data_IF_695763139234
#
_entry.id   IF_695763139234
#
_cell.length_a   1.000
_cell.length_b   1.000
_cell.length_c   1.000
_cell.angle_alpha   90.00
_cell.angle_beta   90.00
_cell.angle_gamma   90.00
#
_symmetry.space_group_name_H-M   'P 1'
#
loop_
_entity.id
_entity.type
_entity.pdbx_description
1 polymer ?
#
# COMPACT_ATOMS: atom_id res chain seq x y z
N UNK A 1 3.68 3.08 31.00
CA UNK A 1 3.07 2.05 30.72
C UNK A 1 1.93 3.01 30.85
N UNK A 2 1.26 2.97 29.10
CA UNK A 2 -0.20 3.32 28.75
C UNK A 2 -1.05 2.87 30.02
N UNK A 3 -1.56 3.74 30.51
CA UNK A 3 -2.82 3.20 31.21
C UNK A 3 -4.00 2.37 31.08
N UNK A 4 -4.21 1.83 31.75
CA UNK A 4 -5.63 0.69 31.56
C UNK A 4 -6.75 1.63 31.04
N UNK A 5 -6.75 2.76 31.40
CA UNK A 5 -7.73 3.81 30.69
C UNK A 5 -7.82 4.05 29.33
N UNK A 6 -6.52 4.33 28.77
CA UNK A 6 -6.46 4.23 27.34
C UNK A 6 -7.21 2.56 26.53
N UNK A 7 -6.69 1.49 27.39
CA UNK A 7 -7.11 0.55 26.45
C UNK A 7 -8.85 0.31 26.85
N UNK A 8 -9.07 0.69 27.75
CA UNK A 8 -10.52 0.48 28.20
C UNK A 8 -11.55 1.24 27.15
N UNK A 9 -10.76 2.43 26.94
CA UNK A 9 -11.54 3.43 25.63
C UNK A 9 -11.64 2.75 24.41
N UNK A 10 -10.63 2.66 24.16
CA UNK A 10 -10.31 1.80 22.77
C UNK A 10 -11.06 0.34 22.37
N UNK A 11 -11.62 0.04 23.58
CA UNK A 11 -12.44 -1.38 23.51
C UNK A 11 -14.14 -0.95 23.43
N UNK A 12 -14.36 0.29 23.76
CA UNK A 12 -15.87 1.00 23.64
C UNK A 12 -15.82 1.99 22.06
N UNK A 13 -15.22 2.08 22.12
CA UNK A 13 -15.30 2.78 20.12
C UNK A 13 -14.88 1.85 19.21
N UNK A 14 -15.03 0.86 19.46
CA UNK A 14 -14.85 -0.43 18.85
C UNK A 14 -15.77 -0.99 18.06
N UNK A 15 -16.15 -0.82 16.56
CA UNK A 15 -16.98 -1.97 15.97
C UNK A 15 -17.24 -3.43 16.32
N UNK A 16 -18.46 -3.97 16.38
CA UNK A 16 -18.27 -5.13 16.61
C UNK A 16 -17.77 -6.16 15.59
N UNK A 17 -17.74 -5.79 14.62
CA UNK A 17 -17.35 -6.83 13.54
C UNK A 17 -15.81 -6.97 14.32
N UNK A 18 -14.62 -5.94 14.63
CA UNK A 18 -13.38 -6.15 15.18
C UNK A 18 -13.63 -7.14 16.04
N UNK A 19 -14.02 -6.67 17.48
CA UNK A 19 -14.61 -7.43 18.85
C UNK A 19 -14.75 -8.76 18.12
N UNK A 20 -15.36 -9.17 17.28
CA UNK A 20 -15.78 -11.01 16.89
C UNK A 20 -14.27 -11.30 16.52
N UNK A 21 -13.78 -10.70 15.69
CA UNK A 21 -12.30 -10.78 15.03
C UNK A 21 -11.52 -11.06 16.55
N UNK A 22 -10.83 -10.18 16.92
CA UNK A 22 -9.98 -10.24 18.40
C UNK A 22 -10.56 -11.53 19.15
N UNK A 23 -12.11 -11.57 18.83
CA UNK A 23 -12.49 -13.03 19.78
C UNK A 23 -11.87 -14.80 18.99
N UNK A 24 -11.61 -14.21 18.01
CA UNK A 24 -11.28 -15.54 17.26
C UNK A 24 -12.74 -15.93 15.94
N UNK A 25 -13.87 -15.54 16.23
CA UNK A 25 -15.02 -15.34 15.46
C UNK A 25 -14.99 -14.62 14.30
N UNK A 26 -14.93 -15.25 13.30
CA UNK A 26 -14.92 -14.80 11.93
C UNK A 26 -16.65 -14.45 11.47
N UNK A 27 -16.82 -13.48 11.11
CA UNK A 27 -17.76 -12.76 10.35
C UNK A 27 -17.17 -12.32 8.66
N UNK A 28 -18.62 -12.85 7.70
CA UNK A 28 -18.75 -12.95 6.77
C UNK A 28 -18.74 -11.75 5.99
N UNK A 29 -17.99 -10.96 5.06
CA UNK A 29 -18.17 -9.75 4.75
C UNK A 29 -17.73 -9.70 3.02
N UNK A 30 -18.32 -8.43 2.80
CA UNK A 30 -17.15 -7.87 1.52
C UNK A 30 -17.22 -6.36 1.42
N UNK A 31 -17.81 -5.32 1.68
CA UNK A 31 -17.62 -4.12 1.82
C UNK A 31 -16.76 -3.25 2.53
N UNK A 32 -16.63 -4.21 3.93
CA UNK A 32 -15.64 -3.59 5.35
C UNK A 32 -14.20 -4.57 4.90
N UNK A 33 -13.69 -3.28 5.55
CA UNK A 33 -12.44 -3.40 5.01
C UNK A 33 -11.65 -2.53 6.31
N UNK A 34 -10.25 -2.83 7.02
CA UNK A 34 -9.89 -2.63 8.12
C UNK A 34 -9.41 -1.08 8.01
N UNK A 35 -9.04 -0.65 6.48
CA UNK A 35 -8.47 0.66 6.49
C UNK A 35 -8.96 1.28 5.43
N UNK A 36 -10.73 1.22 5.57
CA UNK A 36 -11.26 1.81 5.12
C UNK A 36 -12.62 2.21 6.02
N UNK A 37 -13.30 3.26 5.78
CA UNK A 37 -14.13 3.90 6.48
C UNK A 37 -15.46 2.67 6.62
N UNK A 38 -16.21 2.40 7.68
CA UNK A 38 -17.21 1.62 7.27
C UNK A 38 -18.78 1.87 6.56
N UNK A 39 -19.02 1.12 5.93
CA UNK A 39 -20.79 2.06 4.83
C UNK A 39 -21.90 0.87 5.33
N UNK A 40 -21.45 -0.29 5.42
CA UNK A 40 -22.85 -1.35 5.82
C UNK A 40 -23.37 -1.83 4.65
N UNK A 41 -22.87 -1.14 3.67
CA UNK A 41 -23.42 -1.75 1.87
C UNK A 41 -23.90 -3.24 1.71
N UNK A 42 -22.99 -4.18 1.88
CA UNK A 42 -22.99 -5.17 1.37
C UNK A 42 -24.37 -6.37 2.20
N UNK A 43 -24.49 -5.71 3.74
CA UNK A 43 -25.14 -6.71 4.62
C UNK A 43 -24.88 -8.41 4.38
N UNK A 44 -23.64 -8.40 4.15
CA UNK A 44 -23.41 -9.69 4.41
C UNK A 44 -22.98 -10.07 5.87
N UNK A 45 -22.42 -9.24 6.92
CA UNK A 45 -21.94 -8.91 8.15
C UNK A 45 -23.01 -9.05 8.94
N UNK A 46 -24.06 -9.07 8.69
CA UNK A 46 -25.30 -9.57 9.62
C UNK A 46 -25.47 -10.20 10.87
N UNK A 47 -25.35 -9.71 11.67
CA UNK A 47 -25.05 -10.85 13.46
C UNK A 47 -26.87 -10.42 14.06
N UNK A 48 -27.25 -11.18 15.21
CA UNK A 48 -28.28 -11.10 15.69
C UNK A 48 -27.71 -10.41 16.88
N UNK A 49 -28.34 -9.11 17.45
CA UNK A 49 -28.48 -8.34 18.99
C UNK A 49 -29.27 -8.68 19.89
N UNK A 50 -29.18 -8.75 20.82
CA UNK A 50 -30.05 -8.82 22.15
C UNK A 50 -30.09 -6.86 22.43
N UNK A 51 -31.90 -7.06 22.39
CA UNK A 51 -32.03 -5.26 22.76
C UNK A 51 -33.10 -5.84 23.63
N UNK A 52 -33.26 -4.35 24.31
CA UNK A 52 -34.39 -4.38 25.56
C UNK A 52 -36.04 -4.49 24.93
N UNK A 53 -35.95 -4.23 23.07
CA UNK A 53 -37.04 -4.52 22.49
C UNK A 53 -37.44 -5.78 21.62
N UNK A 54 -36.08 -6.80 22.15
CA UNK A 54 -35.85 -7.75 21.33
C UNK A 54 -34.56 -8.24 20.44
N UNK A 55 -35.04 -9.54 19.97
CA UNK A 55 -33.67 -9.42 19.10
C UNK A 55 -33.91 -8.99 17.97
N UNK A 56 -32.34 -8.65 17.10
CA UNK A 56 -32.75 -7.65 15.61
C UNK A 56 -31.19 -7.61 14.91
N UNK A 57 -31.52 -8.15 13.75
CA UNK A 57 -30.54 -7.97 12.83
C UNK A 57 -29.78 -6.70 12.85
N UNK A 58 -28.05 -6.70 13.09
CA UNK A 58 -27.50 -5.16 12.87
C UNK A 58 -25.97 -5.63 12.00
N UNK A 59 -25.90 -4.86 10.91
CA UNK A 59 -24.70 -5.03 10.78
C UNK A 59 -23.43 -4.85 11.41
N UNK A 60 -22.83 -5.55 12.09
CA UNK A 60 -21.89 -5.76 12.43
C UNK A 60 -20.20 -4.81 12.24
N UNK A 61 -20.34 -4.65 10.66
CA UNK A 61 -19.22 -3.39 10.40
C UNK A 61 -19.44 -1.91 10.66
N UNK A 62 -21.21 -1.53 11.37
CA UNK A 62 -21.39 -0.14 11.44
C UNK A 62 -21.69 -0.23 13.01
N UNK A 63 -21.58 -1.11 14.15
CA UNK A 63 -22.26 -1.11 14.45
C UNK A 63 -21.33 -1.37 16.19
N UNK A 64 -21.21 -0.01 16.74
CA UNK A 64 -20.30 0.02 18.14
C UNK A 64 -20.48 -1.03 19.14
N UNK A 65 -19.45 -1.26 20.06
CA UNK A 65 -19.65 -2.19 20.58
C UNK A 65 -19.95 -1.21 22.29
N UNK A 66 -21.21 -2.40 22.76
CA UNK A 66 -21.13 -1.45 23.96
C UNK A 66 -21.17 -2.61 25.57
N UNK A 67 -21.02 -2.34 26.64
CA UNK A 67 -21.04 -3.14 28.03
C UNK A 67 -21.88 -3.91 28.04
N UNK A 68 -22.25 -5.37 28.15
CA UNK A 68 -23.49 -6.43 28.20
C UNK A 68 -23.80 -6.46 27.13
N UNK A 69 -23.41 -6.32 25.94
CA UNK A 69 -24.02 -6.63 24.54
C UNK A 69 -23.95 -8.03 24.04
N UNK A 70 -25.19 -8.59 23.94
CA UNK A 70 -25.62 -10.07 23.96
C UNK A 70 -25.06 -10.20 22.21
N UNK A 71 -24.63 -10.90 21.90
CA UNK A 71 -24.42 -11.02 20.34
C UNK A 71 -24.20 -12.82 19.74
N UNK A 72 -25.44 -12.95 18.52
CA UNK A 72 -25.48 -13.95 17.83
C UNK A 72 -24.97 -14.19 16.81
N UNK A 73 -23.82 -15.05 16.59
CA UNK A 73 -23.74 -14.91 15.00
C UNK A 73 -24.32 -15.96 14.24
N UNK A 74 -24.24 -16.89 14.72
CA UNK A 74 -24.90 -18.10 14.24
C UNK A 74 -26.34 -18.89 14.07
N UNK A 75 -27.07 -17.71 14.81
CA UNK A 75 -28.82 -18.00 15.10
C UNK A 75 -29.32 -18.75 13.53
N UNK A 76 -30.46 -18.88 13.31
CA UNK A 76 -31.15 -19.29 12.14
C UNK A 76 -31.36 -18.06 11.07
N UNK A 77 -31.69 -17.27 11.73
CA UNK A 77 -32.70 -15.84 11.06
C UNK A 77 -31.06 -15.10 10.80
N UNK A 78 -29.86 -15.00 11.17
CA UNK A 78 -28.71 -14.43 10.45
C UNK A 78 -28.08 -15.53 9.98
N UNK A 79 -28.00 -16.70 10.15
CA UNK A 79 -27.62 -17.76 8.55
C UNK A 79 -28.49 -17.40 7.61
N UNK A 80 -29.98 -17.37 7.76
CA UNK A 80 -30.92 -17.21 6.50
C UNK A 80 -30.41 -15.78 5.70
N UNK A 81 -30.28 -14.73 6.61
CA UNK A 81 -30.22 -13.25 5.95
C UNK A 81 -28.87 -13.50 5.40
N UNK A 82 -27.81 -14.26 5.79
CA UNK A 82 -26.79 -14.16 4.81
C UNK A 82 -26.70 -14.90 3.55
N UNK A 83 -27.59 -16.05 4.11
CA UNK A 83 -27.89 -17.22 2.36
C UNK A 83 -28.50 -16.17 1.64
N UNK A 84 -29.19 -15.14 2.18
CA UNK A 84 -29.92 -14.28 0.83
C UNK A 84 -29.62 -13.13 0.02
N UNK A 85 -28.70 -12.63 1.09
CA UNK A 85 -27.66 -11.43 0.40
C UNK A 85 -26.52 -12.32 -0.28
N UNK A 86 -25.98 -13.67 -0.15
CA UNK A 86 -25.40 -14.29 -1.06
C UNK A 86 -26.06 -14.35 -2.41
N UNK A 87 -27.42 -14.98 -2.57
CA UNK A 87 -28.43 -15.33 -3.25
C UNK A 87 -28.38 -13.96 -4.02
N UNK A 88 -28.58 -12.66 -3.39
CA UNK A 88 -28.61 -11.45 -4.03
C UNK A 88 -27.39 -10.86 -5.22
N UNK A 89 -26.27 -11.03 -4.84
CA UNK A 89 -25.12 -11.00 -5.06
C UNK A 89 -24.52 -11.86 -6.56
N UNK A 90 -25.28 -13.00 -6.16
CA UNK A 90 -24.87 -13.93 -7.00
C UNK A 90 -25.93 -14.32 -8.73
N UNK A 91 -27.28 -13.71 -8.33
CA UNK A 91 -28.27 -13.42 -9.38
C UNK A 91 -27.46 -13.28 -10.39
N UNK A 92 -27.13 -11.80 -11.11
CA UNK A 92 -26.34 -11.13 -11.74
C UNK A 92 -24.88 -11.83 -12.22
N UNK A 93 -24.46 -12.09 -11.37
CA UNK A 93 -22.99 -12.32 -11.03
C UNK A 93 -22.53 -13.26 -12.01
N UNK A 94 -21.39 -13.75 -13.00
CA UNK A 94 -20.95 -14.32 -14.18
C UNK A 94 -20.55 -15.65 -13.87
N UNK A 95 -20.92 -16.75 -14.78
CA UNK A 95 -19.99 -17.82 -14.25
C UNK A 95 -19.22 -18.03 -14.64
N UNK A 96 -17.84 -17.03 -14.68
CA UNK A 96 -16.50 -16.80 -15.42
C UNK A 96 -15.73 -17.30 -14.25
N UNK A 97 -15.99 -18.16 -13.21
CA UNK A 97 -15.02 -18.37 -12.33
C UNK A 97 -13.73 -19.07 -13.39
N UNK A 98 -14.14 -20.33 -14.56
CA UNK A 98 -12.86 -20.64 -15.18
C UNK A 98 -12.31 -19.99 -15.84
N UNK A 99 -12.58 -18.49 -16.54
CA UNK A 99 -11.82 -17.49 -16.88
C UNK A 99 -11.71 -16.37 -16.56
N UNK A 100 -11.64 -16.25 -14.90
CA UNK A 100 -11.83 -15.11 -13.67
C UNK A 100 -10.14 -15.04 -13.17
N UNK A 101 -9.11 -14.05 -13.02
CA UNK A 101 -8.25 -14.63 -12.18
C UNK A 101 -8.25 -14.52 -10.93
N UNK A 102 -9.22 -13.91 -10.45
CA UNK A 102 -9.86 -13.86 -8.83
C UNK A 102 -10.08 -15.10 -8.42
N UNK A 103 -10.08 -16.42 -9.71
CA UNK A 103 -10.58 -17.73 -8.55
C UNK A 103 -10.05 -18.91 -8.24
N UNK A 104 -9.58 -19.03 -6.97
CA UNK A 104 -9.40 -19.27 -5.87
C UNK A 104 -8.47 -18.41 -4.78
N UNK A 105 -8.67 -17.78 -4.85
CA UNK A 105 -8.57 -16.50 -3.86
C UNK A 105 -9.99 -15.49 -3.95
N UNK A 106 -10.96 -15.65 -4.11
CA UNK A 106 -11.82 -15.24 -3.85
C UNK A 106 -13.11 -14.89 -3.24
N UNK A 107 -13.14 -14.22 -2.36
CA UNK A 107 -13.77 -14.08 -1.14
C UNK A 107 -15.56 -14.45 -1.37
N UNK A 108 -15.98 -13.70 -2.62
CA UNK A 108 -17.34 -14.34 -3.26
C UNK A 108 -17.27 -16.05 -3.03
N UNK A 109 -16.64 -16.83 -3.91
CA UNK A 109 -16.53 -18.26 -3.95
C UNK A 109 -16.54 -18.93 -2.64
N UNK A 110 -15.40 -18.40 -1.80
CA UNK A 110 -15.18 -18.73 0.15
C UNK A 110 -16.70 -18.69 0.56
N UNK A 111 -17.01 -17.38 0.33
CA UNK A 111 -18.07 -17.51 1.33
C UNK A 111 -19.41 -17.72 0.69
N UNK A 112 -19.99 -18.15 -0.50
CA UNK A 112 -20.88 -18.83 -1.11
C UNK A 112 -20.66 -20.21 -0.64
N UNK A 113 -18.97 -21.07 -0.62
CA UNK A 113 -19.54 -22.41 -0.05
C UNK A 113 -19.72 -22.43 1.42
N UNK A 114 -19.45 -21.40 2.40
CA UNK A 114 -19.28 -21.38 3.75
C UNK A 114 -20.87 -21.23 4.22
N UNK A 115 -20.85 -19.79 3.48
CA UNK A 115 -23.04 -19.47 3.90
C UNK A 115 -23.52 -19.51 2.91
N UNK A 116 -23.30 -19.62 1.67
CA UNK A 116 -24.59 -19.65 1.01
C UNK A 116 -25.68 -20.63 0.51
N UNK A 117 -26.81 -20.75 -0.54
CA UNK A 117 -27.22 -21.70 -1.01
C UNK A 117 -26.44 -22.57 -1.63
N UNK A 118 -26.64 -24.07 -1.66
CA UNK A 118 -26.32 -25.11 -2.27
C UNK A 118 -26.61 -25.12 -4.16
N UNK A 119 -27.71 -24.50 -4.02
CA UNK A 119 -28.64 -23.99 -5.54
C UNK A 119 -28.96 -22.84 -5.60
N UNK A 120 -28.86 -23.03 -7.13
CA UNK A 120 -29.18 -21.14 -7.71
C UNK A 120 -31.00 -21.56 -7.89
N UNK A 121 -31.75 -21.03 -7.42
CA UNK A 121 -33.47 -20.61 -7.97
C UNK A 121 -33.36 -19.66 -9.12
N UNK A 122 -32.55 -18.95 -9.71
CA UNK A 122 -32.38 -17.62 -10.73
C UNK A 122 -32.46 -18.69 -11.62
N UNK A 123 -33.34 -18.28 -12.76
CA UNK A 123 -34.06 -19.03 -14.15
C UNK A 123 -34.01 -17.99 -15.32
N UNK A 124 -33.70 -16.92 -14.84
CA UNK A 124 -33.40 -15.73 -15.80
C UNK A 124 -32.53 -15.43 -16.93
N UNK A 125 -31.94 -14.63 -17.66
CA UNK A 125 -31.17 -14.10 -18.20
C UNK A 125 -30.20 -13.06 -17.19
N UNK A 126 -28.79 -13.81 -17.04
CA UNK A 126 -27.99 -12.41 -15.86
C UNK A 126 -27.58 -11.24 -16.75
N UNK A 127 -27.84 -10.36 -16.20
CA UNK A 127 -27.20 -9.01 -17.40
C UNK A 127 -25.92 -9.26 -17.76
N UNK A 128 -25.80 -8.60 -18.84
CA UNK A 128 -24.76 -8.10 -19.87
C UNK A 128 -23.99 -7.06 -19.99
N UNK A 129 -22.72 -6.77 -20.32
CA UNK A 129 -21.90 -5.84 -20.50
C UNK A 129 -20.86 -5.77 -21.38
N UNK A 130 -20.22 -5.27 -21.89
CA UNK A 130 -19.16 -5.07 -22.28
C UNK A 130 -18.05 -5.47 -21.87
N UNK A 131 -17.32 -6.63 -21.75
CA UNK A 131 -16.43 -6.64 -20.37
C UNK A 131 -14.69 -7.59 -21.61
N UNK A 132 -13.60 -7.46 -20.92
CA UNK A 132 -13.30 -6.47 -19.37
C UNK A 132 -13.14 -4.92 -20.66
N UNK A 133 -13.20 -3.99 -20.00
CA UNK A 133 -12.44 -2.92 -20.12
C UNK A 133 -11.46 -2.20 -19.87
N UNK A 134 -10.75 -1.20 -20.79
CA UNK A 134 -9.21 -1.09 -20.21
C UNK A 134 -9.97 0.99 -19.52
N UNK A 135 -9.81 0.07 -18.08
CA UNK A 135 -9.55 1.61 -17.29
C UNK A 135 -8.42 2.32 -17.12
N UNK A 136 -7.38 2.04 -17.42
CA UNK A 136 -5.65 2.55 -17.37
C UNK A 136 -5.18 1.04 -18.43
N UNK A 137 -3.77 1.52 -18.31
CA UNK A 137 -2.55 0.35 -19.08
C UNK A 137 -2.32 -0.78 -18.28
N UNK A 138 -3.00 -1.08 -16.74
CA UNK A 138 -2.18 -1.60 -15.78
C UNK A 138 -3.50 -2.35 -15.37
N UNK A 139 -4.71 -2.07 -15.62
CA UNK A 139 -6.01 -2.52 -15.31
C UNK A 139 -6.97 -2.56 -16.06
N UNK A 140 -7.63 -3.75 -15.52
CA UNK A 140 -8.54 -4.02 -16.37
C UNK A 140 -9.80 -3.95 -15.53
N UNK A 141 -11.18 -3.60 -16.27
CA UNK A 141 -12.53 -3.91 -15.35
C UNK A 141 -13.28 -5.03 -16.09
N UNK A 142 -14.10 -5.57 -15.08
CA UNK A 142 -15.22 -6.84 -15.82
C UNK A 142 -16.59 -6.01 -14.92
N UNK A 143 -17.35 -5.53 -15.71
CA UNK A 143 -18.71 -4.87 -15.01
C UNK A 143 -19.31 -5.75 -13.90
N UNK A 144 -19.72 -7.08 -15.13
CA UNK A 144 -20.45 -7.86 -14.68
C UNK A 144 -20.29 -8.54 -13.65
N UNK A 145 -18.66 -8.76 -13.27
CA UNK A 145 -18.00 -9.49 -11.82
C UNK A 145 -18.31 -8.58 -10.42
N UNK A 146 -18.83 -7.12 -10.78
CA UNK A 146 -18.83 -6.51 -9.92
C UNK A 146 -20.00 -6.36 -8.88
N UNK A 147 -19.10 -6.57 -7.70
CA UNK A 147 -20.34 -6.70 -6.35
C UNK A 147 -20.93 -6.03 -6.26
N UNK A 148 -20.67 -4.36 -6.52
CA UNK A 148 -20.91 -3.19 -6.06
C UNK A 148 -20.28 -2.97 -4.52
N UNK A 149 -19.52 -3.30 -4.21
CA UNK A 149 -19.11 -3.09 -2.59
C UNK A 149 -18.20 -2.00 -2.10
N UNK A 150 -18.17 -0.75 -3.07
CA UNK A 150 -17.20 0.43 -2.68
C UNK A 150 -16.15 0.18 -2.43
N UNK A 151 -14.92 -1.16 -2.37
CA UNK A 151 -13.44 -0.79 -1.70
C UNK A 151 -13.27 -0.17 -2.87
N UNK A 152 -12.89 -0.42 -3.98
CA UNK A 152 -12.12 0.64 -4.67
C UNK A 152 -12.61 1.94 -4.93
N UNK A 153 -13.87 2.20 -4.90
CA UNK A 153 -13.86 3.85 -5.18
C UNK A 153 -13.83 4.17 -3.56
N UNK A 154 -14.20 3.65 -2.12
CA UNK A 154 -13.54 4.53 -0.88
C UNK A 154 -11.96 4.24 -0.96
N UNK A 155 -11.47 3.58 -1.43
CA UNK A 155 -9.71 3.39 -1.47
C UNK A 155 -9.38 5.15 -2.46
N UNK A 156 -10.18 4.87 -3.10
CA UNK A 156 -9.36 6.12 -4.48
C UNK A 156 -10.03 7.17 -3.72
N UNK A 157 -10.74 7.79 -2.77
CA UNK A 157 -10.98 9.00 -2.23
C UNK A 157 -10.29 8.86 -0.60
N UNK A 158 -10.58 8.09 0.39
CA UNK A 158 -10.41 7.79 1.73
C UNK A 158 -8.94 8.12 1.58
N UNK A 159 -8.42 7.47 0.97
CA UNK A 159 -6.50 6.99 1.66
C UNK A 159 -5.42 7.33 0.35
N UNK A 160 -6.23 7.06 -0.86
CA UNK A 160 -5.16 7.82 -2.04
C UNK A 160 -5.71 9.04 -2.37
N UNK A 161 -6.68 9.93 -2.24
CA UNK A 161 -6.70 10.91 -2.39
C UNK A 161 -7.38 11.34 -3.87
N UNK A 162 -6.98 10.62 -4.70
CA UNK A 162 -7.84 10.14 -6.38
C UNK A 162 -8.87 9.48 -6.40
N UNK A 163 -9.36 10.35 -6.68
CA UNK A 163 -11.60 9.49 -6.57
C UNK A 163 -11.94 9.58 -8.56
N UNK A 164 -10.96 8.55 -8.89
CA UNK A 164 -10.75 8.34 -10.71
C UNK A 164 -12.07 7.02 -10.96
N UNK A 165 -12.04 6.75 -9.58
CA UNK A 165 -12.93 5.57 -10.05
C UNK A 165 -14.68 5.61 -9.01
N UNK A 166 -15.18 5.57 -9.96
CA UNK A 166 -16.48 6.14 -8.95
C UNK A 166 -17.77 5.48 -9.26
N UNK A 167 -19.07 5.27 -8.53
CA UNK A 167 -20.03 5.15 -8.86
C UNK A 167 -20.39 5.60 -9.91
N UNK A 168 -21.28 5.46 -10.94
CA UNK A 168 -21.84 6.22 -12.04
C UNK A 168 -23.72 5.29 -12.21
N UNK A 169 -24.51 5.86 -12.52
CA UNK A 169 -25.97 5.49 -12.56
C UNK A 169 -26.43 5.62 -11.50
N UNK A 170 -27.36 4.95 -11.25
CA UNK A 170 -28.77 4.61 -10.27
C UNK A 170 -29.60 3.63 -10.48
N UNK A 171 -29.80 3.15 -9.13
CA UNK A 171 -30.84 1.98 -9.05
C UNK A 171 -29.85 0.69 -9.80
N UNK A 172 -30.88 0.03 -10.65
CA UNK A 172 -30.32 -1.62 -11.14
C UNK A 172 -29.45 -1.07 -12.03
N UNK A 173 -29.45 0.11 -12.76
CA UNK A 173 -27.89 0.53 -13.41
C UNK A 173 -26.65 0.56 -12.98
N UNK A 174 -26.38 1.01 -11.60
CA UNK A 174 -25.44 1.22 -11.17
C UNK A 174 -24.35 0.78 -11.14
N UNK A 175 -23.23 1.16 -11.79
CA UNK A 175 -22.07 0.09 -12.02
C UNK A 175 -20.58 1.27 -11.52
N UNK A 176 -19.51 0.46 -11.54
CA UNK A 176 -18.49 1.09 -10.46
C UNK A 176 -18.00 1.67 -12.17
N UNK A 177 -17.22 2.67 -12.58
CA UNK A 177 -16.48 3.04 -14.03
C UNK A 177 -15.58 4.23 -13.32
N UNK A 178 -14.82 4.82 -14.62
CA UNK A 178 -13.92 5.77 -14.54
C UNK A 178 -15.00 7.08 -15.21
N UNK A 179 -14.32 8.35 -15.16
CA UNK A 179 -14.78 9.36 -15.64
C UNK A 179 -14.28 9.27 -17.56
N UNK A 180 -15.32 9.24 -18.48
CA UNK A 180 -15.19 9.61 -19.42
C UNK A 180 -13.97 10.58 -19.70
N UNK A 181 -12.59 10.18 -20.87
CA UNK A 181 -11.30 10.63 -21.25
C UNK A 181 -10.58 11.00 -19.94
N UNK A 182 -10.84 10.34 -18.74
CA UNK A 182 -9.82 10.41 -17.62
C UNK A 182 -9.74 8.70 -17.07
N UNK A 183 -8.83 8.75 -17.78
CA UNK A 183 -8.09 7.08 -17.53
C UNK A 183 -7.56 7.17 -16.02
N UNK A 184 -7.69 5.62 -15.26
CA UNK A 184 -7.48 5.49 -13.86
C UNK A 184 -6.02 5.89 -13.53
N UNK A 185 -5.40 7.02 -13.40
CA UNK A 185 -4.23 7.06 -13.38
C UNK A 185 -3.81 7.61 -12.07
N UNK A 186 -3.48 6.75 -10.93
CA UNK A 186 -3.11 7.20 -9.70
C UNK A 186 -1.44 6.50 -9.65
N UNK A 187 -1.18 6.58 -8.65
CA UNK A 187 0.17 6.04 -8.13
C UNK A 187 0.04 4.60 -6.90
N UNK A 188 -1.18 4.84 -6.96
CA UNK A 188 -1.68 3.84 -6.45
C UNK A 188 -3.09 2.59 -7.15
N UNK A 189 -3.54 2.45 -7.85
CA UNK A 189 -4.45 1.84 -8.60
C UNK A 189 -4.35 0.63 -8.49
N UNK A 190 -3.27 -0.10 -8.27
CA UNK A 190 -3.13 -1.56 -8.12
C UNK A 190 -3.49 -2.01 -6.94
N UNK A 191 -3.74 -1.56 -5.36
CA UNK A 191 -4.66 -1.91 -4.39
C UNK A 191 -5.83 -1.98 -4.40
N UNK A 192 -6.66 -1.51 -5.83
CA UNK A 192 -8.30 -1.60 -5.71
C UNK A 192 -8.16 -2.83 -6.06
N UNK A 193 -6.85 -3.59 -7.18
CA UNK A 193 -6.88 -5.05 -7.70
C UNK A 193 -6.80 -5.70 -6.32
N UNK A 194 -6.41 -5.67 -5.58
CA UNK A 194 -5.57 -6.48 -4.14
C UNK A 194 -6.69 -6.62 -3.30
N UNK A 195 -7.46 -5.46 -3.07
CA UNK A 195 -8.59 -5.32 -2.31
C UNK A 195 -10.26 -6.04 -2.55
N UNK A 196 -10.33 -5.93 -4.08
CA UNK A 196 -10.79 -6.28 -4.52
C UNK A 196 -12.02 -7.45 -4.31
N UNK A 197 -12.69 -8.13 -3.84
CA UNK A 197 -13.38 -9.24 -3.15
C UNK A 197 -13.17 -10.28 -4.53
N UNK A 198 -13.82 -9.82 -5.92
CA UNK A 198 -13.76 -10.56 -6.57
C UNK A 198 -13.44 -10.14 -7.75
N UNK A 199 -13.11 -11.18 -8.78
CA UNK A 199 -12.39 -10.89 -10.24
C UNK A 199 -12.81 -9.48 -11.11
N UNK A 200 -13.42 -8.80 -10.37
CA UNK A 200 -14.11 -7.38 -11.39
C UNK A 200 -12.62 -6.49 -11.77
N UNK A 201 -11.94 -6.49 -10.75
CA UNK A 201 -10.78 -5.42 -10.81
C UNK A 201 -9.70 -6.36 -11.18
N UNK A 202 -8.50 -6.39 -12.22
CA UNK A 202 -7.85 -7.68 -12.79
C UNK A 202 -6.48 -6.18 -13.34
N UNK A 203 -5.37 -7.10 -12.71
CA UNK A 203 -4.15 -6.71 -13.41
C UNK A 203 -3.64 -7.08 -15.11
N UNK A 204 -3.23 -6.47 -15.47
CA UNK A 204 -3.13 -6.42 -17.14
C UNK A 204 -1.75 -7.63 -17.40
N UNK A 205 -0.85 -7.11 -16.51
CA UNK A 205 0.37 -7.64 -16.28
C UNK A 205 0.25 -9.53 -15.55
N UNK A 206 -0.75 -9.68 -14.91
CA UNK A 206 -1.37 -10.82 -14.42
C UNK A 206 -1.95 -12.19 -14.90
N UNK A 207 -2.94 -11.00 -15.81
CA UNK A 207 -4.26 -11.88 -16.42
C UNK A 207 -3.85 -13.20 -16.51
N UNK A 208 -3.88 -14.09 -16.25
CA UNK A 208 -4.43 -15.62 -17.44
C UNK A 208 -2.52 -15.99 -16.74
N UNK A 209 -1.84 -15.81 -16.34
CA UNK A 209 -0.42 -16.22 -15.93
C UNK A 209 -0.56 -17.85 -15.04
N UNK A 210 -1.20 -17.04 -13.67
CA UNK A 210 -1.16 -18.55 -12.80
C UNK A 210 -2.47 -18.64 -11.99
N UNK A 211 -2.56 -19.74 -11.30
CA UNK A 211 -3.77 -19.51 -10.20
C UNK A 211 -3.15 -19.89 -9.20
N UNK A 212 -3.82 -19.47 -7.83
CA UNK A 212 -3.01 -19.37 -6.22
C UNK A 212 -1.90 -20.23 -6.36
N UNK A 213 -2.79 -21.26 -6.46
CA UNK A 213 -2.10 -22.78 -6.14
C UNK A 213 -1.02 -23.12 -6.64
N UNK A 214 -0.82 -22.58 -7.69
CA UNK A 214 0.50 -22.89 -8.76
C UNK A 214 1.58 -22.04 -8.12
N UNK A 215 1.51 -20.44 -6.87
CA UNK A 215 2.46 -19.38 -6.65
C UNK A 215 2.88 -20.35 -5.71
N UNK A 216 4.71 -19.81 -5.82
CA UNK A 216 5.04 -19.76 -4.48
C UNK A 216 5.08 -18.51 -3.84
N UNK A 217 4.62 -18.14 -2.67
CA UNK A 217 4.61 -16.90 -2.05
C UNK A 217 6.15 -16.64 -1.12
N UNK A 218 6.62 -15.51 -1.29
CA UNK A 218 7.33 -15.69 -0.35
C UNK A 218 7.78 -14.04 0.24
N UNK A 219 7.98 -13.93 1.28
CA UNK A 219 7.52 -12.34 2.23
C UNK A 219 9.04 -11.91 1.58
N UNK A 220 9.01 -10.55 1.89
CA UNK A 220 10.12 -9.60 1.60
C UNK A 220 9.85 -7.76 1.71
N UNK A 221 10.91 -7.40 1.39
CA UNK A 221 10.81 -6.21 1.43
C UNK A 221 10.93 -5.27 0.07
N UNK A 222 9.97 -4.03 -0.22
CA UNK A 222 10.22 -3.18 -1.31
C UNK A 222 11.40 -2.49 -1.59
N UNK A 223 12.56 -2.85 -2.52
CA UNK A 223 13.68 -1.85 -2.34
C UNK A 223 13.52 -0.15 -3.45
N UNK A 224 12.04 -0.20 -4.06
CA UNK A 224 11.90 0.87 -4.48
C UNK A 224 11.95 2.38 -4.06
N UNK A 225 11.68 2.28 -3.18
CA UNK A 225 12.67 3.79 -2.53
C UNK A 225 12.74 3.08 -0.97
N UNK A 226 13.04 4.57 -0.53
CA UNK A 226 13.81 4.49 1.15
C UNK A 226 12.03 4.05 1.76
N UNK A 227 11.01 4.09 1.52
CA UNK A 227 10.40 3.53 2.39
C UNK A 227 10.20 2.39 3.15
N UNK A 228 10.64 1.10 2.25
CA UNK A 228 10.92 -0.46 2.39
C UNK A 228 9.68 -1.08 2.91
N UNK A 229 8.25 -0.90 2.34
CA UNK A 229 7.06 -1.37 2.49
C UNK A 229 7.18 -2.80 2.61
N UNK A 230 6.17 -3.63 3.25
CA UNK A 230 6.60 -4.94 3.11
C UNK A 230 5.56 -5.69 2.21
N UNK A 231 6.28 -6.61 1.54
CA UNK A 231 5.57 -6.67 0.08
C UNK A 231 5.70 -8.71 0.11
N UNK A 232 4.90 -9.25 -0.60
CA UNK A 232 4.64 -10.54 -1.07
C UNK A 232 5.14 -10.69 -2.36
N UNK A 233 6.52 -11.58 -2.42
CA UNK A 233 6.81 -11.80 -4.05
C UNK A 233 5.90 -13.02 -4.63
N UNK A 234 5.13 -13.37 -5.28
CA UNK A 234 4.28 -14.25 -5.96
C UNK A 234 5.11 -15.06 -7.05
N UNK A 235 5.86 -16.03 -7.19
CA UNK A 235 6.39 -16.67 -8.38
C UNK A 235 5.67 -18.07 -8.90
N UNK A 236 5.85 -18.91 -10.06
CA UNK A 236 5.59 -19.56 -10.17
C UNK A 236 6.72 -20.17 -11.72
N UNK A 237 6.95 -21.14 -11.61
CA UNK A 237 7.63 -22.19 -13.13
C UNK A 237 9.22 -20.81 -12.83
N UNK A 238 9.79 -20.93 -11.72
CA UNK A 238 11.16 -19.39 -11.72
C UNK A 238 10.94 -17.84 -12.38
N UNK A 239 9.68 -17.91 -12.68
CA UNK A 239 9.14 -16.35 -13.39
C UNK A 239 8.52 -15.88 -11.76
N UNK A 240 8.82 -14.47 -11.39
CA UNK A 240 8.17 -13.58 -11.03
C UNK A 240 6.62 -13.39 -11.70
N UNK A 241 5.52 -13.12 -10.77
CA UNK A 241 4.48 -12.79 -11.76
C UNK A 241 3.46 -11.80 -11.53
N UNK A 242 3.52 -11.63 -9.90
CA UNK A 242 3.26 -10.08 -9.51
C UNK A 242 3.68 -9.90 -8.02
N UNK A 243 3.14 -9.35 -7.58
CA UNK A 243 4.07 -8.90 -6.13
C UNK A 243 2.96 -8.24 -4.96
N UNK A 244 2.51 -8.03 -4.25
CA UNK A 244 1.32 -7.87 -3.36
C UNK A 244 2.15 -7.02 -2.12
N UNK A 245 1.24 -5.92 -2.08
CA UNK A 245 1.43 -5.35 -0.51
C UNK A 245 0.90 -6.07 0.24
N UNK A 246 1.55 -6.24 1.67
CA UNK A 246 1.99 -7.31 2.66
C UNK A 246 1.33 -6.18 4.25
N UNK A 247 0.34 -6.18 5.42
CA UNK A 247 -0.14 -5.18 5.75
C UNK A 247 1.31 -5.10 7.18
N UNK A 248 1.68 -3.87 7.34
CA UNK A 248 2.85 -3.80 8.16
C UNK A 248 2.35 -2.97 8.84
N UNK A 249 1.82 -2.32 10.33
CA UNK A 249 1.16 -1.24 11.06
C UNK A 249 1.97 -0.12 10.78
N UNK A 250 3.14 -0.40 11.21
CA UNK A 250 4.60 0.35 11.44
C UNK A 250 4.91 0.90 9.63
N UNK A 251 5.21 0.51 8.77
CA UNK A 251 5.58 0.63 7.70
C UNK A 251 4.93 1.02 6.48
N UNK A 252 3.68 0.29 5.81
CA UNK A 252 2.91 0.72 4.70
C UNK A 252 1.70 0.14 4.90
N UNK A 253 1.07 -0.53 6.04
CA UNK A 253 -0.41 -1.09 6.41
C UNK A 253 -1.13 -1.55 5.13
N UNK A 254 -0.44 -2.20 4.77
CA UNK A 254 -0.65 -3.54 3.22
C UNK A 254 -0.76 -2.39 2.01
N UNK A 255 -0.89 -0.95 1.87
CA UNK A 255 -0.27 -0.39 0.48
C UNK A 255 0.84 -0.53 0.34
N UNK A 256 0.65 -0.53 -1.20
CA UNK A 256 1.92 -0.13 -2.11
C UNK A 256 1.29 0.36 -3.45
N UNK A 257 2.40 1.15 -3.78
CA UNK A 257 2.52 1.92 -5.05
C UNK A 257 2.94 1.43 -6.18
N UNK A 258 2.37 1.42 -7.19
CA UNK A 258 2.09 1.15 -8.26
C UNK A 258 3.65 0.87 -9.31
N UNK A 259 4.39 1.67 -8.93
CA UNK A 259 5.87 1.59 -9.05
C UNK A 259 6.25 0.35 -8.19
N UNK A 260 6.40 0.10 -7.58
CA UNK A 260 6.82 -1.16 -6.41
C UNK A 260 5.52 -2.06 -6.49
N UNK A 261 4.61 -2.41 -7.30
CA UNK A 261 4.25 -2.98 -7.31
C UNK A 261 4.17 -4.25 -9.10
N UNK A 262 4.68 -3.10 -9.96
CA UNK A 262 4.80 -3.56 -11.41
C UNK A 262 5.65 -3.65 -11.53
N UNK A 263 7.01 -2.47 -10.98
CA UNK A 263 8.27 -2.80 -11.67
C UNK A 263 9.39 -4.09 -11.63
N UNK A 264 8.52 -5.36 -11.42
CA UNK A 264 9.29 -6.58 -11.32
C UNK A 264 9.76 -7.62 -12.75
N UNK A 265 9.20 -6.82 -14.11
CA UNK A 265 9.48 -7.22 -15.29
C UNK A 265 11.11 -7.52 -15.89
N UNK A 266 11.81 -6.63 -15.18
CA UNK A 266 13.65 -6.52 -15.37
C UNK A 266 13.83 -7.63 -14.54
N UNK A 267 13.13 -8.57 -13.91
CA UNK A 267 13.92 -9.76 -13.11
C UNK A 267 13.56 -10.89 -14.04
N UNK A 268 12.41 -10.79 -15.01
CA UNK A 268 12.19 -11.95 -15.76
C UNK A 268 12.78 -11.66 -17.20
N UNK A 269 13.52 -10.45 -17.43
CA UNK A 269 13.77 -10.26 -18.22
C UNK A 269 15.43 -11.08 -18.90
N UNK A 270 15.40 -11.54 -20.34
CA UNK A 270 16.10 -12.16 -20.81
C UNK A 270 18.06 -11.48 -20.79
N UNK A 271 17.77 -10.08 -21.01
CA UNK A 271 19.13 -9.33 -20.69
C UNK A 271 19.58 -9.43 -19.73
N UNK A 272 18.57 -9.41 -18.50
CA UNK A 272 19.65 -9.91 -17.37
C UNK A 272 21.10 -10.74 -17.53
N UNK A 273 22.02 -9.86 -16.76
CA UNK A 273 23.57 -10.84 -16.75
C UNK A 273 23.19 -11.86 -15.53
N UNK A 274 23.41 -13.36 -16.43
CA UNK A 274 23.47 -14.81 -15.54
C UNK A 274 24.56 -15.24 -15.24
N UNK A 275 25.84 -14.54 -15.63
CA UNK A 275 27.08 -15.22 -15.71
C UNK A 275 28.21 -13.91 -15.66
N UNK A 276 28.88 -14.31 -15.38
CA UNK A 276 30.13 -13.03 -15.07
C UNK A 276 30.88 -12.48 -16.66
N UNK A 277 31.24 -11.56 -17.50
CA UNK A 277 31.76 -11.03 -18.65
C UNK A 277 32.83 -10.16 -18.36
N UNK A 278 33.91 -10.73 -19.33
CA UNK A 278 35.35 -10.01 -19.48
C UNK A 278 35.03 -9.59 -20.83
N UNK A 279 35.85 -8.54 -21.07
CA UNK A 279 35.93 -7.60 -22.08
C UNK A 279 37.71 -8.22 -22.72
N UNK A 280 37.46 -9.03 -24.03
CA UNK A 280 38.40 -9.49 -24.73
C UNK A 280 37.98 -9.17 -25.94
N UNK A 281 38.96 -8.64 -26.57
CA UNK A 281 39.08 -7.93 -27.91
C UNK A 281 38.10 -7.38 -28.31
N UNK A 282 37.40 -5.73 -27.13
CA UNK A 282 36.19 -5.65 -27.80
C UNK A 282 34.83 -6.37 -27.36
N UNK A 283 35.09 -7.15 -27.40
CA UNK A 283 33.59 -8.31 -27.23
C UNK A 283 33.69 -9.12 -25.69
N UNK A 284 32.31 -9.03 -25.26
CA UNK A 284 31.95 -9.35 -23.76
C UNK A 284 31.61 -11.04 -24.20
N UNK A 285 32.73 -11.52 -23.44
CA UNK A 285 32.74 -13.09 -23.20
C UNK A 285 32.52 -13.18 -21.52
N UNK A 286 31.29 -14.61 -21.78
CA UNK A 286 31.50 -15.37 -20.33
C UNK A 286 32.63 -15.92 -19.75
N UNK A 287 32.79 -15.37 -18.42
CA UNK A 287 33.97 -16.33 -17.52
C UNK A 287 33.50 -17.15 -16.70
N UNK A 288 34.12 -17.87 -16.32
CA UNK A 288 33.68 -18.51 -14.42
C UNK A 288 33.93 -17.52 -13.51
N UNK A 289 32.96 -18.04 -12.76
CA UNK A 289 33.12 -17.04 -11.26
C UNK A 289 34.64 -17.27 -10.66
N UNK A 290 35.56 -18.49 -10.73
CA UNK A 290 36.87 -18.39 -9.97
C UNK A 290 37.45 -17.90 -11.18
N UNK A 291 37.68 -17.49 -11.85
CA UNK A 291 38.73 -16.69 -12.91
C UNK A 291 38.30 -15.36 -12.69
N UNK A 292 37.17 -14.42 -12.59
CA UNK A 292 36.76 -13.25 -11.53
C UNK A 292 37.58 -13.30 -10.17
N UNK A 293 37.38 -14.48 -9.01
CA UNK A 293 38.00 -14.15 -8.13
C UNK A 293 39.60 -14.28 -8.37
N UNK A 294 40.44 -14.91 -9.11
CA UNK A 294 41.69 -14.87 -9.20
C UNK A 294 42.43 -13.72 -10.01
N UNK A 295 41.76 -13.28 -11.15
CA UNK A 295 41.93 -12.08 -11.73
C UNK A 295 41.68 -10.37 -10.51
N UNK A 296 40.75 -10.44 -9.84
CA UNK A 296 40.48 -9.60 -8.69
C UNK A 296 41.69 -9.25 -7.45
N UNK A 297 41.89 -10.84 -7.18
CA UNK A 297 42.57 -11.05 -6.20
C UNK A 297 44.14 -10.44 -6.45
N UNK A 298 44.67 -11.29 -8.15
CA UNK A 298 46.04 -10.25 -8.48
C UNK A 298 45.89 -8.28 -8.03
N UNK A 299 44.65 -8.18 -8.44
CA UNK A 299 44.93 -6.56 -8.69
C UNK A 299 44.87 -6.11 -7.55
N UNK A 300 44.59 -6.66 -6.30
CA UNK A 300 43.85 -6.37 -5.10
C UNK A 300 45.45 -6.56 -4.24
N UNK A 301 46.42 -7.68 -4.22
CA UNK A 301 47.39 -7.63 -4.05
C UNK A 301 48.55 -6.98 -3.88
N UNK A 302 48.46 -5.99 -5.37
CA UNK A 302 49.58 -4.87 -5.78
C UNK A 302 49.21 -3.93 -4.44
N UNK A 303 49.96 -3.45 -4.21
CA UNK A 303 49.59 -2.52 -2.70
C UNK A 303 49.71 -1.06 -3.32
N UNK A 304 50.15 -0.99 -4.43
CA UNK A 304 50.16 0.13 -5.48
C UNK A 304 48.67 0.77 -6.07
N UNK A 305 48.08 -0.19 -6.13
CA UNK A 305 46.64 -0.03 -6.49
C UNK A 305 45.63 0.48 -5.49
N UNK A 306 44.94 1.78 -6.16
CA UNK A 306 43.72 2.17 -4.75
C UNK A 306 42.57 1.49 -5.51
N UNK A 307 41.61 1.51 -4.22
CA UNK A 307 40.40 0.66 -4.69
C UNK A 307 39.64 1.87 -3.80
N UNK A 308 37.87 2.15 -4.76
CA UNK A 308 37.52 2.85 -4.37
C UNK A 308 36.09 2.11 -4.69
N UNK A 309 35.01 2.08 -3.88
CA UNK A 309 34.08 1.62 -3.74
C UNK A 309 33.02 2.67 -4.30
N UNK A 310 32.09 1.72 -4.69
CA UNK A 310 30.48 2.47 -5.11
C UNK A 310 29.71 2.16 -5.08
N UNK A 311 29.21 2.64 -3.67
CA UNK A 311 27.59 1.42 -3.02
C UNK A 311 26.46 2.35 -3.82
N UNK A 312 25.79 1.25 -4.40
CA UNK A 312 24.20 1.73 -4.67
C UNK A 312 23.21 2.00 -3.62
N UNK A 313 21.97 2.49 -3.69
CA UNK A 313 20.89 2.99 -3.13
C UNK A 313 19.85 1.70 -2.54
N UNK A 314 20.32 0.78 -3.18
CA UNK A 314 19.39 -0.14 -3.48
C UNK A 314 20.43 -1.93 -2.79
N UNK A 315 21.06 -1.52 -1.58
CA UNK A 315 21.73 -2.83 -1.56
C UNK A 315 21.59 -2.82 -0.35
N UNK A 316 21.08 -4.52 0.42
CA UNK A 316 20.83 -4.57 1.83
C UNK A 316 21.44 -4.10 2.77
N UNK A 317 21.34 -3.62 4.20
CA UNK A 317 22.17 -3.68 5.13
C UNK A 317 23.35 -4.29 5.29
N UNK A 318 22.78 -5.65 4.83
CA UNK A 318 23.86 -6.84 5.12
C UNK A 318 24.75 -6.91 4.01
N UNK A 319 24.60 -6.25 2.86
CA UNK A 319 25.55 -5.59 1.70
C UNK A 319 27.03 -4.82 2.25
N UNK A 320 26.25 -3.86 2.80
CA UNK A 320 26.65 -2.61 3.11
C UNK A 320 28.16 -2.98 4.43
N UNK A 321 27.52 -3.85 5.25
CA UNK A 321 27.85 -4.91 6.32
C UNK A 321 29.53 -5.05 5.75
N UNK A 322 28.76 -6.28 4.57
CA UNK A 322 30.17 -7.21 3.89
C UNK A 322 30.87 -5.87 3.03
N UNK A 323 30.38 -4.62 2.50
CA UNK A 323 31.56 -4.16 1.39
C UNK A 323 32.20 -3.30 2.66
N UNK A 324 31.61 -3.00 4.17
CA UNK A 324 32.88 -1.83 5.09
C UNK A 324 33.80 -3.10 5.48
N UNK A 325 33.34 -4.79 5.66
CA UNK A 325 34.64 -5.69 5.99
C UNK A 325 35.54 -5.87 5.03
N UNK A 326 34.97 -6.28 3.79
CA UNK A 326 35.78 -6.35 2.75
C UNK A 326 36.72 -5.35 2.44
N UNK A 327 36.37 -4.02 2.91
CA UNK A 327 36.95 -2.69 2.63
C UNK A 327 38.09 -2.49 3.43
N UNK A 328 38.00 -3.25 5.07
CA UNK A 328 38.82 -3.06 5.86
C UNK A 328 39.98 -4.29 5.51
N UNK A 329 39.87 -5.63 5.20
CA UNK A 329 40.61 -6.29 4.61
C UNK A 329 42.36 -5.55 3.58
N UNK A 330 40.90 -4.71 2.47
CA UNK A 330 41.91 -4.08 1.75
C UNK A 330 42.63 -3.10 1.45
N UNK A 331 42.21 -2.28 2.57
CA UNK A 331 42.90 -0.91 2.50
C UNK A 331 43.71 -0.84 3.81
N UNK A 332 44.92 -0.50 3.17
CA UNK A 332 46.03 -0.24 4.24
C UNK A 332 45.67 1.70 4.67
N UNK A 333 45.48 2.20 3.65
CA UNK A 333 45.34 3.55 3.32
C UNK A 333 43.62 4.35 3.21
N UNK A 334 43.48 5.50 3.36
CA UNK A 334 42.68 6.26 3.01
C UNK A 334 41.38 5.56 2.36
N UNK A 335 40.19 5.90 2.68
CA UNK A 335 39.05 4.86 2.24
C UNK A 335 38.63 5.41 2.13
N UNK A 336 37.51 6.14 0.61
CA UNK A 336 36.48 6.37 -0.05
C UNK A 336 35.61 5.47 -0.55
N UNK A 337 34.46 5.97 0.71
CA UNK A 337 32.72 5.42 0.10
C UNK A 337 32.20 6.94 -0.36
N UNK A 338 31.94 6.58 -1.34
CA UNK A 338 30.74 6.96 -2.14
C UNK A 338 29.37 6.36 -1.95
N UNK A 339 28.34 7.05 -1.40
CA UNK A 339 27.04 6.73 -1.18
C UNK A 339 26.38 7.86 -2.08
N UNK A 340 25.35 7.63 -2.82
CA UNK A 340 24.54 7.84 -3.81
C UNK A 340 24.40 9.33 -3.18
N UNK A 341 24.27 10.45 -3.97
CA UNK A 341 24.08 12.30 -3.34
C UNK A 341 22.60 12.07 -2.49
N UNK A 342 21.80 11.23 -2.76
CA UNK A 342 20.61 10.99 -2.58
C UNK A 342 20.24 11.07 -0.90
N UNK A 343 21.07 10.58 -0.47
CA UNK A 343 21.00 10.48 1.36
C UNK A 343 21.58 12.02 2.03
N UNK A 344 20.50 12.20 3.01
CA UNK A 344 20.98 12.96 3.76
C UNK A 344 21.73 12.31 5.04
N UNK A 345 23.23 12.81 5.50
CA UNK A 345 23.16 12.18 6.62
C UNK A 345 22.90 12.41 7.99
N UNK A 346 22.62 11.47 8.71
CA UNK A 346 21.72 12.06 9.83
C UNK A 346 22.59 12.59 11.03
N UNK A 347 24.03 12.76 10.45
CA UNK A 347 25.13 13.28 11.41
C UNK A 347 24.94 14.86 11.02
N UNK A 348 24.11 15.29 9.51
CA UNK A 348 23.98 16.79 9.30
C UNK A 348 23.12 17.45 10.49
N UNK A 349 21.92 16.73 10.89
CA UNK A 349 21.42 17.40 11.34
C UNK A 349 21.51 17.44 13.56
N UNK A 350 23.15 17.09 13.53
CA UNK A 350 23.59 16.89 14.92
C UNK A 350 23.12 15.77 15.70
N UNK A 351 24.14 15.93 16.77
CA UNK A 351 24.36 15.15 17.60
C UNK A 351 22.88 14.10 18.41
N UNK A 352 21.55 15.36 18.25
CA UNK A 352 20.96 14.83 19.34
C UNK A 352 19.54 15.32 18.77
N UNK A 353 19.89 14.56 17.05
CA UNK A 353 17.97 14.64 16.31
C UNK A 353 18.11 13.09 16.08
N UNK A 354 17.30 12.87 17.11
CA UNK A 354 16.27 11.28 16.92
C UNK A 354 15.82 11.08 15.23
N UNK A 355 16.08 10.06 14.62
CA UNK A 355 15.45 9.45 13.50
C UNK A 355 14.02 9.17 13.87
N UNK A 356 12.97 9.90 13.35
CA UNK A 356 11.57 9.27 13.48
C UNK A 356 11.13 8.51 12.49
N UNK A 357 10.51 7.27 13.58
CA UNK A 357 9.94 5.95 12.41
C UNK A 357 8.50 6.72 11.73
N UNK A 358 8.27 5.76 10.87
CA UNK A 358 6.65 6.12 10.28
C UNK A 358 5.87 6.15 10.89
N UNK A 359 5.71 5.44 11.72
CA UNK A 359 4.23 5.31 12.62
C UNK A 359 4.03 6.37 13.81
N UNK A 360 5.70 7.05 14.15
CA UNK A 360 5.49 8.44 14.74
C UNK A 360 5.13 9.44 14.17
N UNK A 361 4.37 10.08 12.77
CA UNK A 361 3.16 10.30 12.30
C UNK A 361 2.29 10.72 13.20
N UNK A 362 1.60 8.91 13.49
CA UNK A 362 0.49 9.43 13.89
C UNK A 362 0.32 9.96 15.65
N UNK A 363 1.28 10.12 16.10
CA UNK A 363 1.32 10.55 17.76
C UNK A 363 1.90 11.95 17.92
N UNK A 364 2.31 12.20 16.41
CA UNK A 364 2.83 13.92 16.59
C UNK A 364 1.57 14.66 16.46
N UNK A 365 2.10 15.87 17.01
CA UNK A 365 1.16 17.26 17.11
C UNK A 365 1.23 18.07 15.66
N UNK A 366 2.22 18.00 15.10
CA UNK A 366 2.36 18.68 13.58
C UNK A 366 3.35 17.56 12.73
N UNK A 367 3.17 17.81 11.30
CA UNK A 367 4.34 17.01 11.04
C UNK A 367 4.44 18.39 9.73
N UNK A 368 5.82 18.64 9.92
CA UNK A 368 6.52 19.49 8.95
C UNK A 368 7.16 18.80 7.50
N UNK A 369 7.15 19.10 6.10
CA UNK A 369 7.45 18.75 5.37
C UNK A 369 8.05 19.57 4.28
N UNK A 370 9.40 19.30 4.44
CA UNK A 370 10.29 20.47 3.60
C UNK A 370 11.16 19.19 2.70
N UNK A 371 10.63 18.73 1.60
CA UNK A 371 11.11 17.88 0.65
C UNK A 371 10.98 17.65 -1.08
N UNK A 372 11.25 16.97 -1.45
CA UNK A 372 10.47 17.04 -2.95
C UNK A 372 9.44 16.46 -3.20
N UNK A 373 9.10 16.34 -3.99
CA UNK A 373 7.29 15.64 -4.31
C UNK A 373 7.08 14.28 -3.59
N UNK A 374 6.77 14.24 -2.14
CA UNK A 374 6.91 12.49 -1.98
C UNK A 374 5.56 11.93 -2.74
N UNK A 375 4.37 12.05 -3.09
CA UNK A 375 3.88 11.60 -4.06
C UNK A 375 4.38 10.60 -5.21
N UNK A 376 5.34 11.29 -5.70
CA UNK A 376 6.64 10.83 -6.51
C UNK A 376 7.79 10.14 -5.93
N UNK A 377 8.58 10.29 -4.91
CA UNK A 377 9.42 9.81 -4.54
C UNK A 377 9.25 9.20 -3.69
N UNK A 378 8.56 8.51 -2.62
CA UNK A 378 7.92 7.91 -1.73
C UNK A 378 6.79 7.72 -1.38
N UNK A 379 5.90 7.22 -2.68
CA UNK A 379 4.25 7.08 -2.50
C UNK A 379 3.74 6.91 -1.30
N UNK A 380 4.13 5.76 0.14
CA UNK A 380 3.56 5.22 0.56
C UNK A 380 3.51 6.46 2.08
N UNK A 381 4.85 6.75 1.89
CA UNK A 381 5.16 8.52 3.18
C UNK A 381 3.78 8.96 2.69
N UNK A 382 3.30 9.75 1.50
CA UNK A 382 2.36 10.21 1.26
C UNK A 382 1.23 9.59 1.83
N UNK A 383 0.92 8.74 1.72
CA UNK A 383 -0.32 7.82 2.28
C UNK A 383 -0.52 7.63 3.70
N UNK A 384 0.37 7.60 4.26
CA UNK A 384 0.56 7.94 6.01
C UNK A 384 0.60 9.40 6.06
N UNK A 385 1.25 10.10 5.75
CA UNK A 385 0.81 11.75 6.50
C UNK A 385 -0.65 12.23 6.17
N UNK A 386 -1.64 11.77 5.22
CA UNK A 386 -2.69 11.62 4.78
C UNK A 386 -3.55 11.40 5.85
N UNK A 387 -3.46 9.79 6.47
CA UNK A 387 -4.12 9.44 7.43
C UNK A 387 -3.56 10.06 8.35
N UNK A 388 -2.51 10.38 8.97
CA UNK A 388 -2.46 11.40 10.21
C UNK A 388 -3.01 12.53 9.89
N UNK A 389 -3.18 13.26 9.25
CA UNK A 389 -4.42 14.77 8.79
C UNK A 389 -5.28 13.91 9.20
N UNK A 390 -5.80 13.14 8.82
CA UNK A 390 -7.27 12.52 8.76
C UNK A 390 -7.15 12.16 10.66
N UNK A 391 -6.52 11.79 11.22
CA UNK A 391 -6.62 11.65 12.66
C UNK A 391 -6.35 12.30 13.12
N UNK A 392 -6.22 13.93 12.43
CA UNK A 392 -6.16 15.50 13.33
C UNK A 392 -4.61 15.84 14.18
N UNK A 393 -3.59 15.35 13.14
CA UNK A 393 -2.27 16.23 13.01
C UNK A 393 -2.24 16.73 12.22
N UNK A 394 -1.69 18.33 12.67
CA UNK A 394 -1.39 19.17 11.47
C UNK A 394 -0.16 18.83 11.10
N UNK A 395 -0.85 19.84 9.66
CA UNK A 395 0.40 19.80 8.52
C UNK A 395 0.77 20.72 7.79
N UNK A 396 2.42 20.97 8.00
CA UNK A 396 3.09 22.12 7.42
C UNK A 396 3.62 21.61 6.46
N UNK A 397 3.52 22.46 4.99
CA UNK A 397 4.10 22.02 3.85
C UNK A 397 5.00 23.26 3.68
N UNK A 398 5.82 22.88 3.23
CA UNK A 398 7.16 24.07 2.68
C UNK A 398 7.51 23.60 1.67
N UNK A 399 7.71 24.45 0.18
CA UNK A 399 8.32 24.72 -0.70
C UNK A 399 7.00 24.36 -2.26
N UNK A 400 7.36 24.57 -3.43
CA UNK A 400 5.97 24.40 -4.62
C UNK A 400 6.46 23.13 -5.19
N UNK A 401 6.96 21.75 -4.69
CA UNK A 401 7.48 20.73 -5.05
C UNK A 401 6.29 19.34 -4.56
N UNK A 402 5.70 20.04 -3.46
CA UNK A 402 4.49 19.16 -3.24
C UNK A 402 3.26 19.76 -2.98
N UNK A 403 2.43 20.27 -4.27
CA UNK A 403 1.15 20.79 -4.25
C UNK A 403 0.45 19.92 -4.17
N UNK A 404 0.54 18.17 -4.16
CA UNK A 404 -0.19 17.34 -3.97
C UNK A 404 -0.73 17.56 -2.71
N UNK A 405 -0.65 17.69 -1.64
CA UNK A 405 -0.28 18.07 -0.33
C UNK A 405 -1.04 19.00 0.35
N UNK A 406 -1.31 20.20 -1.28
CA UNK A 406 -1.63 21.51 -0.48
C UNK A 406 -3.20 21.29 0.25
N UNK A 407 -3.84 20.52 -0.36
CA UNK A 407 -5.64 20.25 0.13
C UNK A 407 -5.75 19.57 0.78
N UNK A 408 -4.66 18.90 1.82
CA UNK A 408 -5.08 18.63 3.29
C UNK A 408 -4.05 19.56 4.45
N UNK A 409 -3.03 20.37 3.63
CA UNK A 409 -2.22 21.00 4.32
C UNK A 409 -2.74 22.38 5.47
N UNK A 410 -2.57 22.25 6.56
CA UNK A 410 -3.24 23.22 7.34
C UNK A 410 -2.58 24.58 6.87
N UNK A 411 -0.91 24.77 6.91
CA UNK A 411 -0.27 25.47 5.95
C UNK A 411 0.24 25.22 5.13
N UNK A 412 0.56 26.21 4.04
CA UNK A 412 1.28 25.82 2.87
C UNK A 412 1.92 27.05 2.08
N UNK A 413 3.23 26.79 1.98
CA UNK A 413 4.21 27.74 1.68
C UNK A 413 4.69 27.12 0.46
N UNK A 414 3.60 27.10 -0.97
CA UNK A 414 4.38 26.86 -2.40
C UNK A 414 5.19 27.80 -3.45
N UNK A 415 5.39 27.99 -4.18
CA UNK A 415 6.18 28.57 -5.03
C UNK A 415 6.06 30.17 -4.71
N UNK A 416 5.38 31.08 -4.52
CA UNK A 416 5.20 32.34 -4.36
C UNK A 416 6.15 32.85 -3.20
N UNK A 417 6.34 31.84 -1.97
CA UNK A 417 6.65 32.24 -0.69
C UNK A 417 8.30 31.59 -0.66
N UNK A 418 8.65 30.66 -1.40
CA UNK A 418 9.41 30.21 -1.19
C UNK A 418 10.32 30.32 -2.84
N UNK A 419 11.15 30.60 -3.02
CA UNK A 419 12.35 30.48 -4.62
C UNK A 419 12.61 29.24 -4.92
N UNK A 420 13.15 29.01 -6.29
CA UNK A 420 13.53 27.84 -7.01
C UNK A 420 14.97 27.20 -6.12
N UNK A 421 15.64 28.09 -5.15
CA UNK A 421 16.86 28.42 -4.42
C UNK A 421 16.39 27.62 -3.02
N UNK A 422 15.21 27.47 -2.79
CA UNK A 422 14.34 27.70 -0.86
C UNK A 422 14.81 28.55 -0.46
N UNK A 423 14.98 30.04 -0.95
CA UNK A 423 15.10 30.87 -0.11
C UNK A 423 13.78 31.37 0.09
N UNK A 424 14.09 31.61 1.25
CA UNK A 424 12.02 32.20 1.81
C UNK A 424 12.31 33.71 1.25
N UNK A 425 11.50 34.04 0.36
CA UNK A 425 11.55 35.17 -0.55
C UNK A 425 10.51 36.33 0.27
N UNK A 426 9.35 35.73 0.94
CA UNK A 426 8.91 37.12 2.11
C UNK A 426 8.75 37.33 3.09
N UNK A 427 8.99 38.11 3.72
CA UNK A 427 8.69 38.58 5.23
C UNK A 427 7.80 37.45 5.73
N UNK A 428 8.12 36.22 6.57
CA UNK A 428 7.35 35.26 7.09
C UNK A 428 6.62 36.24 8.52
N UNK A 429 5.88 37.38 8.00
CA UNK A 429 4.72 37.85 8.82
C UNK A 429 3.90 36.74 9.22
N UNK A 430 3.84 35.70 8.89
CA UNK A 430 2.82 34.52 9.46
C UNK A 430 3.56 33.87 10.60
N UNK A 431 4.83 33.71 11.09
CA UNK A 431 5.90 33.43 11.65
C UNK A 431 4.84 32.70 13.07
N UNK A 432 4.50 33.87 13.39
CA UNK A 432 3.32 33.56 14.66
C UNK A 432 2.34 32.41 14.15
N UNK A 433 1.47 32.17 13.35
CA UNK A 433 0.78 30.87 12.92
C UNK A 433 1.27 29.48 13.12
N UNK A 434 2.89 29.56 12.57
CA UNK A 434 3.81 28.66 12.72
C UNK A 434 4.29 28.35 14.06
N UNK A 435 4.54 29.47 14.51
CA UNK A 435 4.75 29.40 16.08
C UNK A 435 4.04 28.52 17.06
N UNK A 436 2.76 28.82 16.70
CA UNK A 436 1.39 28.38 17.97
C UNK A 436 1.39 27.11 17.28
N UNK A 437 1.39 26.38 16.35
CA UNK A 437 1.82 24.87 15.69
C UNK A 437 2.60 24.32 15.96
N UNK A 438 3.82 25.06 16.20
CA UNK A 438 5.06 24.38 16.33
C UNK A 438 6.00 24.21 17.91
N UNK A 439 5.73 25.41 18.47
CA UNK A 439 6.51 25.65 19.94
C UNK A 439 5.80 24.64 20.94
N UNK A 440 6.40 24.15 21.52
CA UNK A 440 6.22 22.95 22.90
C UNK A 440 5.54 21.77 22.31
N UNK A 441 5.53 21.04 20.98
CA UNK A 441 4.67 20.37 20.31
C UNK A 441 5.36 19.11 19.66
N UNK A 442 5.20 18.34 20.09
CA UNK A 442 6.05 17.03 19.50
C UNK A 442 5.97 17.10 17.75
N UNK A 443 6.76 17.18 17.12
CA UNK A 443 7.45 17.49 15.70
C UNK A 443 7.67 16.22 14.86
N UNK A 444 7.42 15.75 13.57
CA UNK A 444 7.37 15.35 12.86
C UNK A 444 7.91 16.13 11.99
N UNK A 445 9.63 15.88 11.32
CA UNK A 445 9.93 17.19 10.33
C UNK A 445 10.33 15.96 9.20
N UNK A 446 10.03 16.03 7.85
CA UNK A 446 10.26 15.48 6.34
C UNK A 446 11.43 16.29 5.69
N UNK A 447 12.61 16.05 5.94
CA UNK A 447 13.41 16.87 5.12
C UNK A 447 14.19 16.42 3.86
N UNK A 448 13.90 16.84 2.71
CA UNK A 448 14.34 16.00 1.34
C UNK A 448 15.70 16.77 0.62
N UNK A 449 16.41 16.61 -0.30
CA UNK A 449 17.59 17.75 -0.83
C UNK A 449 17.34 19.20 -0.79
N UNK A 450 16.13 19.67 -1.27
CA UNK A 450 15.15 20.51 -1.39
C UNK A 450 15.29 21.80 -0.04
N UNK A 451 15.78 20.77 1.00
CA UNK A 451 15.37 21.87 2.24
C UNK A 451 16.94 22.70 2.43
N UNK A 452 16.69 23.91 2.60
CA UNK A 452 17.65 24.85 3.01
C UNK A 452 18.59 24.45 3.94
N UNK A 453 20.27 24.81 3.88
CA UNK A 453 21.15 24.58 5.06
C UNK A 453 21.06 25.42 6.37
#
# INVERSE_FOLDING_TARGET
GTSRRQRQMCIRDRLLIEACEDSGIHIPRFCWHKRLDPVGMCRMCLVEVETPRGKMLVPSCTTEVSDEMVVDTESDVVKKAQEGVLEFLLINHPLDCPICDKAGECPLQDQTMAYGPGESRFVEEKRHFEKPINISEIILLDRERCILCARCTRFSDEISGDPLIEFIQRGNKTEVNTFPNEPFKSYFSGNTVQICPVGALTSTSYRFKARPWDLKSTRSTCNGCSMGCSIELNSSQNKMLRILGVDNDAVNQGWLCDKGRYNFEYLNSDSRLKTPLKKIDNELVEIEIQDVYSELSEVIKDRQTKVNFLLGSNLTNEDYVAFREFSEIISQSEKSFYLNDDMLHPGFFGENVELAKVDDLNSSDAIVVWAEDLKEKIPVLYLRIRQAVKNGVKLLVFGHTNETLSDIADVFYGKETVSENFEIVKDISKLKEIKELVIGKNITAILGKSTPH
#
